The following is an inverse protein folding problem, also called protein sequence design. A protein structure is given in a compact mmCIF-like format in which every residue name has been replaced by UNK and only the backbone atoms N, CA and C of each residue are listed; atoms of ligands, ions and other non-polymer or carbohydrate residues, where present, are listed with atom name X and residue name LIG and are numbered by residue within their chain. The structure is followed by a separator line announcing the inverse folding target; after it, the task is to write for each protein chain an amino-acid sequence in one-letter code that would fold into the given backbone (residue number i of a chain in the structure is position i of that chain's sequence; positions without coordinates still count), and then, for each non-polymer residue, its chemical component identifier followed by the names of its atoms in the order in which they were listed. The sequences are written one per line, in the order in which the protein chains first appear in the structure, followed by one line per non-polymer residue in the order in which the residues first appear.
data_IF_310801018994
#
_entry.id   IF_310801018994
#
_cell.length_a   1.000
_cell.length_b   1.000
_cell.length_c   1.000
_cell.angle_alpha   90.00
_cell.angle_beta   90.00
_cell.angle_gamma   90.00
#
_symmetry.space_group_name_H-M   'P 1'
#
loop_
_entity.id
_entity.type
_entity.pdbx_description
1 polymer ?
#
# COMPACT_ATOMS: atom_id res chain seq x y z
N UNK A 1 76.81 -4.32 19.29
CA UNK A 1 75.50 -3.45 19.16
C UNK A 1 74.54 -4.09 17.93
N UNK A 2 73.18 -4.21 18.19
CA UNK A 2 72.32 -4.78 17.43
C UNK A 2 70.90 -3.57 17.35
N UNK A 3 70.84 -2.89 16.27
CA UNK A 3 69.51 -2.38 16.37
C UNK A 3 68.18 -3.11 16.35
N UNK A 4 66.99 -2.97 17.31
CA UNK A 4 66.14 -3.01 16.59
C UNK A 4 65.43 -2.17 16.62
N UNK A 5 64.60 -2.18 15.47
CA UNK A 5 63.46 -1.26 15.19
C UNK A 5 62.38 -1.38 15.38
N UNK A 6 61.98 -0.70 16.40
CA UNK A 6 60.09 -0.76 16.59
C UNK A 6 59.54 -0.28 15.13
N UNK A 7 59.21 -1.17 14.58
CA UNK A 7 57.75 -1.03 13.89
C UNK A 7 56.46 -0.48 14.99
N UNK A 8 56.20 0.70 14.61
CA UNK A 8 55.22 1.40 15.17
C UNK A 8 53.72 1.26 14.13
N UNK A 9 52.77 0.08 14.62
CA UNK A 9 51.61 -0.34 13.46
C UNK A 9 50.90 0.46 14.37
N UNK A 10 50.41 1.22 13.55
CA UNK A 10 49.20 2.59 14.09
C UNK A 10 48.15 2.07 12.85
N UNK A 11 47.37 1.29 14.27
CA UNK A 11 45.98 0.71 13.58
C UNK A 11 45.46 1.85 13.66
N UNK A 12 44.75 2.68 12.38
CA UNK A 12 43.64 4.14 12.61
C UNK A 12 42.42 3.28 13.49
N UNK A 13 41.42 4.11 14.44
CA UNK A 13 41.07 3.94 15.28
C UNK A 13 39.36 3.16 14.14
N UNK A 14 39.09 2.38 14.58
CA UNK A 14 37.92 1.83 14.04
C UNK A 14 36.44 2.41 14.67
N UNK A 15 36.24 3.29 13.49
CA UNK A 15 34.79 3.74 13.48
C UNK A 15 33.88 3.01 14.14
N UNK A 16 32.68 3.61 14.85
CA UNK A 16 31.72 2.96 15.43
C UNK A 16 30.70 3.08 14.16
N UNK A 17 29.76 1.73 14.57
CA UNK A 17 28.63 1.32 13.52
C UNK A 17 27.72 2.86 12.99
N UNK A 18 27.68 3.44 13.96
CA UNK A 18 26.53 4.29 13.82
C UNK A 18 27.56 5.55 13.02
N UNK A 19 29.17 5.76 12.99
CA UNK A 19 29.55 6.71 12.97
C UNK A 19 30.18 5.99 11.13
N UNK A 20 30.34 5.07 10.83
CA UNK A 20 30.17 4.65 9.39
C UNK A 20 28.99 4.37 8.97
N UNK A 21 27.77 4.40 9.21
CA UNK A 21 26.38 4.96 8.99
C UNK A 21 26.03 5.81 8.95
N UNK A 22 26.22 7.12 9.60
CA UNK A 22 26.35 8.44 9.73
C UNK A 22 26.78 8.89 8.30
N UNK A 23 28.28 8.12 7.41
CA UNK A 23 29.05 8.78 6.65
C UNK A 23 28.64 8.33 5.07
N UNK A 24 28.05 6.85 5.42
CA UNK A 24 26.90 6.81 4.16
C UNK A 24 26.42 6.97 4.49
N UNK A 25 25.20 7.38 4.96
CA UNK A 25 24.38 8.94 4.55
C UNK A 25 24.12 9.99 4.33
N UNK A 26 25.52 10.58 4.45
CA UNK A 26 25.85 11.52 3.72
C UNK A 26 26.00 11.41 2.53
N UNK A 27 26.36 10.43 1.62
CA UNK A 27 26.19 9.94 0.06
C UNK A 27 24.88 9.59 -0.47
N UNK A 28 24.82 10.34 -1.60
CA UNK A 28 23.78 9.67 -2.01
C UNK A 28 24.05 7.92 -2.76
N UNK A 29 23.24 6.60 -3.17
CA UNK A 29 23.25 5.82 -3.46
C UNK A 29 23.17 5.94 -5.09
N UNK A 30 23.26 4.59 -5.68
CA UNK A 30 23.21 5.32 -7.23
C UNK A 30 21.72 5.07 -7.54
N UNK A 31 20.71 4.77 -6.60
CA UNK A 31 19.25 4.68 -6.91
C UNK A 31 18.76 6.07 -7.02
N UNK A 32 19.35 6.86 -6.13
CA UNK A 32 19.27 8.39 -5.30
C UNK A 32 19.96 8.72 -6.69
N UNK A 33 21.22 8.92 -6.66
CA UNK A 33 21.43 9.54 -7.41
C UNK A 33 21.01 9.47 -9.19
N UNK A 34 19.89 8.97 -9.37
CA UNK A 34 19.43 8.93 -10.92
C UNK A 34 18.25 10.54 -10.52
N UNK A 35 17.79 10.00 -9.41
CA UNK A 35 16.55 11.54 -9.11
C UNK A 35 17.25 12.82 -8.86
N UNK A 36 18.40 12.69 -8.06
CA UNK A 36 19.19 13.80 -8.05
C UNK A 36 19.31 14.26 -9.69
N UNK A 37 19.73 13.55 -10.38
CA UNK A 37 20.31 13.91 -11.79
C UNK A 37 18.58 14.58 -12.46
N UNK A 38 17.56 14.14 -12.06
CA UNK A 38 16.65 14.60 -12.37
C UNK A 38 16.27 15.83 -11.60
N UNK A 39 16.20 15.66 -10.75
CA UNK A 39 15.75 17.54 -9.95
C UNK A 39 15.22 18.66 -10.74
N UNK A 40 15.82 19.23 -11.00
CA UNK A 40 16.05 20.31 -11.73
C UNK A 40 15.29 20.47 -12.67
N UNK A 41 15.20 19.39 -13.64
CA UNK A 41 13.81 19.03 -15.15
C UNK A 41 12.48 18.77 -14.35
N UNK A 42 12.19 17.50 -13.18
CA UNK A 42 11.23 17.91 -12.57
C UNK A 42 10.37 18.74 -11.62
N UNK A 43 11.50 19.70 -11.46
CA UNK A 43 10.96 21.04 -10.81
C UNK A 43 10.37 22.02 -11.61
N UNK A 44 11.26 21.67 -12.64
CA UNK A 44 10.75 22.58 -14.40
C UNK A 44 8.81 22.02 -14.64
N UNK A 45 9.40 20.75 -14.18
CA UNK A 45 7.63 20.01 -14.89
C UNK A 45 6.52 20.01 -13.87
N UNK A 46 7.16 21.34 -12.47
CA UNK A 46 6.01 20.95 -11.88
C UNK A 46 6.14 19.92 -10.64
N UNK A 47 7.12 19.18 -10.69
CA UNK A 47 6.99 18.57 -9.04
C UNK A 47 8.32 18.51 -8.49
N UNK A 48 8.85 19.11 -7.11
CA UNK A 48 9.24 19.25 -6.35
C UNK A 48 9.70 18.37 -5.43
N UNK A 49 10.84 17.37 -5.75
CA UNK A 49 11.74 16.39 -4.97
C UNK A 49 12.14 17.15 -3.66
N UNK A 50 12.18 15.91 -2.91
CA UNK A 50 12.73 16.61 -1.09
C UNK A 50 14.32 17.16 -1.45
N UNK A 51 14.30 17.94 -0.37
CA UNK A 51 15.87 18.80 -0.08
C UNK A 51 16.89 17.63 -0.85
N UNK A 52 17.31 16.15 -0.09
CA UNK A 52 18.03 15.72 -0.23
C UNK A 52 18.61 14.90 -1.76
N UNK A 53 17.50 15.37 -2.24
CA UNK A 53 17.72 15.32 -4.15
C UNK A 53 18.18 16.45 -4.77
N UNK A 54 18.04 17.29 -3.98
CA UNK A 54 18.87 18.21 -4.92
C UNK A 54 20.34 18.37 -4.98
N UNK A 55 20.62 18.88 -6.18
CA UNK A 55 22.14 18.42 -7.01
C UNK A 55 23.26 18.97 -6.20
N UNK A 56 22.38 20.58 -5.15
CA UNK A 56 23.67 20.77 -4.40
C UNK A 56 23.33 20.56 -2.92
N UNK A 57 22.55 19.65 -2.41
CA UNK A 57 22.17 19.04 -1.37
C UNK A 57 23.48 18.88 -0.54
N UNK A 58 23.56 19.31 0.80
CA UNK A 58 24.92 18.86 1.70
C UNK A 58 24.01 18.81 3.03
N UNK A 59 24.12 17.35 3.58
CA UNK A 59 23.61 17.15 4.51
C UNK A 59 23.28 17.76 5.78
N UNK A 60 22.09 17.71 6.32
CA UNK A 60 21.76 18.84 7.51
C UNK A 60 22.45 18.55 8.54
N UNK A 61 23.08 17.45 8.81
CA UNK A 61 23.86 17.39 9.70
C UNK A 61 25.38 17.46 10.03
N UNK A 62 26.13 17.16 8.87
CA UNK A 62 27.45 17.57 8.33
C UNK A 62 27.99 18.73 9.25
N UNK A 63 29.16 18.73 9.49
CA UNK A 63 29.70 19.88 10.63
C UNK A 63 28.71 20.43 11.82
N UNK A 64 27.91 19.16 12.04
CA UNK A 64 26.73 19.78 13.15
C UNK A 64 26.75 18.65 14.45
N UNK A 65 26.33 19.38 15.67
CA UNK A 65 25.99 18.07 16.56
C UNK A 65 24.47 17.72 16.31
N UNK A 66 23.95 17.30 15.50
CA UNK A 66 23.12 16.77 14.96
C UNK A 66 23.22 15.35 14.63
N UNK A 67 22.14 14.35 15.19
CA UNK A 67 22.28 12.53 15.06
C UNK A 67 21.71 13.15 13.50
N UNK A 68 22.21 12.28 12.07
CA UNK A 68 21.26 11.99 10.89
C UNK A 68 20.30 11.23 11.31
N UNK A 69 19.63 10.61 12.38
CA UNK A 69 18.59 9.79 12.37
C UNK A 69 17.11 10.78 12.43
N UNK A 70 17.47 11.68 13.02
CA UNK A 70 16.57 12.82 13.39
C UNK A 70 16.97 14.33 12.87
N UNK A 71 17.31 13.62 11.47
CA UNK A 71 17.51 14.80 10.34
C UNK A 71 16.53 14.21 9.03
N UNK A 72 15.37 15.25 8.49
CA UNK A 72 14.47 15.00 7.56
C UNK A 72 15.76 14.35 6.07
N UNK A 73 16.45 14.85 5.74
CA UNK A 73 17.55 14.97 4.51
C UNK A 73 17.93 13.18 4.95
N UNK A 74 18.03 12.13 5.95
CA UNK A 74 18.36 11.27 5.75
C UNK A 74 17.49 9.81 5.99
N UNK A 75 16.48 10.49 5.69
CA UNK A 75 15.28 9.73 5.29
C UNK A 75 15.41 9.28 3.75
N UNK A 76 15.07 7.81 3.95
CA UNK A 76 14.71 7.36 2.26
C UNK A 76 13.65 6.21 1.91
N UNK A 77 13.24 6.28 1.28
CA UNK A 77 11.92 5.32 1.17
C UNK A 77 12.45 3.73 0.65
N UNK A 78 11.47 3.12 0.80
CA UNK A 78 11.76 1.88 0.28
C UNK A 78 12.34 1.33 -0.73
N UNK A 79 11.73 1.98 -2.11
CA UNK A 79 11.86 1.64 -3.01
C UNK A 79 12.47 2.51 -4.16
N UNK A 80 13.65 3.18 -3.55
CA UNK A 80 14.68 4.53 -4.58
C UNK A 80 14.59 4.31 -6.16
N UNK A 81 14.66 2.95 -6.37
CA UNK A 81 15.01 2.51 -7.78
C UNK A 81 13.95 2.74 -8.58
N UNK A 82 12.82 2.73 -8.30
CA UNK A 82 11.74 2.77 -8.93
C UNK A 82 10.55 3.60 -8.53
N UNK A 83 10.35 4.38 -7.21
CA UNK A 83 9.44 5.09 -6.81
C UNK A 83 9.96 6.39 -6.02
N UNK A 84 9.77 7.52 -6.23
CA UNK A 84 10.11 8.44 -5.17
C UNK A 84 9.02 9.75 -5.39
N UNK A 85 8.42 9.84 -3.99
CA UNK A 85 7.60 10.99 -3.58
C UNK A 85 8.19 12.72 -4.11
N UNK A 86 7.01 13.32 -4.24
CA UNK A 86 6.99 14.27 -5.02
C UNK A 86 5.93 15.25 -4.19
N UNK A 87 6.31 16.81 -4.11
CA UNK A 87 4.96 17.70 -4.35
C UNK A 87 4.89 18.29 -5.79
N UNK A 88 3.57 18.42 -6.01
CA UNK A 88 2.85 18.77 -7.30
C UNK A 88 2.86 20.26 -7.58
N UNK A 89 3.98 21.16 -7.37
CA UNK A 89 3.62 22.51 -7.49
C UNK A 89 2.32 23.33 -7.62
N UNK A 90 1.37 23.40 -8.14
CA UNK A 90 0.85 23.69 -8.46
C UNK A 90 -0.97 23.84 -7.61
N UNK A 91 -0.24 22.60 -6.75
CA UNK A 91 -1.97 22.53 -5.87
C UNK A 91 -0.78 21.68 -4.65
N UNK A 92 -0.03 21.76 -4.13
CA UNK A 92 0.77 21.23 -2.97
C UNK A 92 0.90 20.25 -2.61
N UNK A 93 0.21 19.45 -3.71
CA UNK A 93 -0.40 17.62 -3.40
C UNK A 93 0.78 16.69 -3.48
N UNK A 94 0.94 16.32 -2.17
CA UNK A 94 1.86 15.03 -2.47
C UNK A 94 1.43 13.60 -3.48
N UNK A 95 2.55 13.68 -4.04
CA UNK A 95 2.37 12.53 -5.29
C UNK A 95 3.16 11.43 -5.28
N UNK A 96 3.33 10.34 -6.08
CA UNK A 96 4.35 9.42 -6.20
C UNK A 96 4.59 9.27 -7.23
N UNK A 97 5.69 9.25 -7.87
CA UNK A 97 6.30 8.86 -8.90
C UNK A 97 6.79 7.73 -9.14
N UNK A 98 6.31 7.49 -10.29
CA UNK A 98 6.68 5.39 -10.40
C UNK A 98 7.42 5.43 -11.96
N UNK A 99 8.62 4.92 -11.86
CA UNK A 99 9.34 4.81 -12.97
C UNK A 99 8.86 3.45 -14.00
N UNK A 100 8.35 3.91 -15.15
CA UNK A 100 8.07 2.67 -16.09
C UNK A 100 8.86 2.29 -16.97
N UNK A 101 9.64 1.58 -17.39
CA UNK A 101 10.42 1.36 -18.68
C UNK A 101 9.45 1.16 -20.02
N UNK A 102 10.28 1.66 -20.89
CA UNK A 102 9.43 1.56 -22.04
C UNK A 102 9.43 0.16 -22.98
N UNK A 103 8.17 -0.78 -22.57
CA UNK A 103 8.03 -1.78 -23.26
C UNK A 103 6.44 -1.94 -22.94
N UNK A 104 6.21 -3.29 -23.83
CA UNK A 104 4.83 -3.20 -24.09
C UNK A 104 4.11 -3.91 -23.18
N UNK A 105 4.82 -4.20 -21.78
CA UNK A 105 4.32 -4.47 -20.55
C UNK A 105 3.95 -3.11 -19.58
N UNK A 106 4.31 -2.29 -19.84
CA UNK A 106 4.72 -0.83 -18.92
C UNK A 106 3.74 -0.13 -19.71
N UNK A 107 3.38 0.00 -20.76
CA UNK A 107 2.29 0.38 -21.98
C UNK A 107 0.96 0.10 -22.00
N UNK A 108 0.82 -1.48 -21.54
CA UNK A 108 -0.87 -1.80 -20.96
C UNK A 108 -0.60 -1.37 -19.54
N UNK A 109 0.06 -1.25 -18.72
CA UNK A 109 -0.55 -0.90 -17.37
C UNK A 109 -0.80 0.61 -17.41
N UNK A 110 -0.17 1.16 -18.60
CA UNK A 110 -0.54 2.41 -18.44
C UNK A 110 -1.60 2.74 -18.84
N UNK A 111 -2.10 2.18 -20.09
CA UNK A 111 -3.43 1.84 -20.72
C UNK A 111 -4.51 1.55 -19.83
N UNK A 112 -4.48 0.60 -19.12
CA UNK A 112 -5.07 0.09 -18.09
C UNK A 112 -5.22 1.06 -17.26
N UNK A 113 -4.24 1.97 -16.70
CA UNK A 113 -4.29 3.05 -15.58
C UNK A 113 -5.04 3.94 -16.35
N UNK A 114 -4.64 4.36 -17.29
CA UNK A 114 -5.61 5.52 -17.89
C UNK A 114 -7.45 5.33 -17.92
N UNK A 115 -7.18 4.11 -18.60
CA UNK A 115 -8.67 3.91 -18.82
C UNK A 115 -9.42 3.81 -17.40
N UNK A 116 -8.97 3.25 -16.63
CA UNK A 116 -10.03 3.88 -14.70
C UNK A 116 -9.79 5.57 -14.60
N UNK A 117 -8.27 5.83 -15.39
CA UNK A 117 -8.61 7.41 -14.67
C UNK A 117 -9.17 8.36 -15.67
N UNK A 118 -10.02 8.08 -16.51
CA UNK A 118 -10.46 8.82 -17.27
C UNK A 118 -12.03 8.76 -17.41
N UNK A 119 -13.35 9.74 -18.00
CA UNK A 119 -14.22 10.09 -17.80
C UNK A 119 -14.69 8.89 -18.89
N UNK A 120 -15.71 7.95 -18.58
CA UNK A 120 -16.85 7.78 -17.28
C UNK A 120 -16.27 7.20 -16.11
N UNK A 121 -15.15 6.55 -16.43
CA UNK A 121 -14.45 5.83 -15.05
C UNK A 121 -14.34 6.17 -14.38
N UNK A 122 -13.76 7.71 -14.02
CA UNK A 122 -12.68 8.46 -13.18
C UNK A 122 -13.55 8.50 -11.78
N UNK A 123 -14.69 9.14 -11.87
CA UNK A 123 -15.51 9.60 -10.69
C UNK A 123 -16.22 8.47 -10.88
N UNK A 124 -16.31 7.13 -10.89
CA UNK A 124 -17.73 6.25 -10.64
C UNK A 124 -17.10 5.85 -9.46
N UNK A 125 -18.55 5.77 -8.70
CA UNK A 125 -18.12 5.44 -7.12
C UNK A 125 -17.81 4.07 -6.63
N UNK A 126 -17.70 3.33 -7.60
CA UNK A 126 -17.06 2.07 -7.15
C UNK A 126 -15.67 2.20 -7.83
N UNK A 127 -15.06 2.67 -8.30
CA UNK A 127 -13.50 2.63 -8.72
C UNK A 127 -13.04 3.24 -7.68
N UNK A 128 -12.16 2.07 -7.51
CA UNK A 128 -11.23 1.94 -6.45
C UNK A 128 -9.78 1.80 -7.22
N UNK A 129 -9.57 1.94 -8.47
CA UNK A 129 -8.20 1.82 -9.17
C UNK A 129 -7.53 3.02 -8.48
N UNK A 130 -5.87 2.92 -8.51
CA UNK A 130 -5.59 3.95 -8.37
C UNK A 130 -5.45 4.85 -9.38
N UNK A 131 -5.60 6.42 -9.76
CA UNK A 131 -5.65 7.35 -10.64
C UNK A 131 -4.18 7.46 -11.29
N UNK A 132 -3.95 7.55 -12.57
CA UNK A 132 -2.94 8.16 -12.91
C UNK A 132 -2.85 9.72 -13.33
N UNK A 133 -2.28 10.60 -12.88
CA UNK A 133 -2.66 12.12 -13.01
C UNK A 133 -2.07 12.80 -14.14
N UNK A 134 -0.94 11.65 -14.63
CA UNK A 134 -0.13 12.16 -15.56
C UNK A 134 0.84 11.15 -15.86
N UNK A 135 1.01 11.05 -16.89
CA UNK A 135 2.18 9.82 -17.67
C UNK A 135 3.43 10.88 -18.36
N UNK A 136 4.49 11.03 -18.19
CA UNK A 136 5.51 11.73 -18.43
C UNK A 136 6.87 10.78 -19.25
N UNK A 137 6.95 10.80 -20.15
CA UNK A 137 8.27 10.48 -20.95
C UNK A 137 9.56 11.12 -21.10
N UNK A 138 10.64 10.70 -20.18
CA UNK A 138 11.62 11.13 -19.81
C UNK A 138 12.33 11.60 -21.10
N UNK A 139 12.93 12.50 -21.23
CA UNK A 139 13.27 13.03 -22.67
C UNK A 139 14.83 12.36 -23.01
N UNK A 140 14.88 11.65 -23.94
CA UNK A 140 16.44 11.13 -23.85
C UNK A 140 17.08 9.66 -23.47
N UNK A 141 15.33 9.20 -22.79
CA UNK A 141 15.34 7.76 -21.91
C UNK A 141 14.28 6.84 -22.31
N UNK A 142 14.11 5.32 -22.35
CA UNK A 142 13.63 5.01 -22.43
C UNK A 142 12.74 4.40 -21.33
N UNK A 143 12.29 5.34 -20.61
CA UNK A 143 11.67 5.28 -19.30
C UNK A 143 10.02 6.18 -19.50
N UNK A 144 9.32 6.19 -18.92
CA UNK A 144 8.07 6.67 -18.48
C UNK A 144 7.80 7.37 -16.78
N UNK A 145 7.50 8.38 -16.38
CA UNK A 145 6.91 8.58 -15.46
C UNK A 145 5.63 8.93 -15.00
N UNK A 146 5.00 7.97 -14.43
CA UNK A 146 3.56 7.42 -13.79
C UNK A 146 3.51 8.80 -12.82
N UNK A 147 2.61 9.80 -12.97
CA UNK A 147 2.61 10.20 -11.15
C UNK A 147 1.31 9.80 -11.03
N UNK A 148 1.00 9.66 -9.59
CA UNK A 148 -0.06 9.00 -8.75
C UNK A 148 -0.19 9.62 -7.37
N UNK A 149 -1.19 9.28 -7.03
CA UNK A 149 -1.88 9.62 -5.64
C UNK A 149 -0.59 8.95 -4.50
N UNK A 150 0.12 9.79 -3.74
CA UNK A 150 1.20 9.48 -2.40
C UNK A 150 0.00 8.52 -1.62
N UNK A 151 0.10 7.06 -1.56
CA UNK A 151 -0.26 5.93 -0.95
C UNK A 151 0.11 5.41 0.03
N UNK A 152 0.04 5.06 1.32
CA UNK A 152 0.49 3.96 2.41
C UNK A 152 0.06 2.80 2.25
N UNK A 153 0.59 1.73 3.11
CA UNK A 153 -0.01 0.53 3.82
C UNK A 153 -1.25 0.79 4.25
N UNK A 154 -2.61 -0.27 4.06
CA UNK A 154 -3.78 -0.04 4.82
C UNK A 154 -3.72 -0.53 6.15
N UNK A 155 -2.79 -1.29 6.73
CA UNK A 155 -2.60 -1.96 8.17
C UNK A 155 -1.53 -0.71 8.78
N UNK A 156 -0.95 0.86 8.33
CA UNK A 156 -0.54 1.86 8.71
C UNK A 156 -1.58 3.03 8.72
N UNK A 157 -1.71 3.33 9.52
CA UNK A 157 -1.85 2.82 11.18
C UNK A 157 -2.66 1.35 11.35
N UNK A 158 -2.89 0.61 12.25
CA UNK A 158 -3.50 -0.62 12.55
C UNK A 158 -5.10 -0.12 12.47
N UNK A 159 -5.68 -1.14 12.12
CA UNK A 159 -7.37 -0.77 12.35
C UNK A 159 -7.78 -0.97 13.54
N UNK A 160 -8.69 -0.52 14.05
CA UNK A 160 -9.06 0.02 15.58
C UNK A 160 -10.00 -0.81 15.69
N UNK A 161 -11.35 -0.95 14.76
CA UNK A 161 -12.49 -1.16 14.96
C UNK A 161 -12.72 -2.54 13.99
N UNK A 162 -13.91 -3.43 13.89
CA UNK A 162 -14.31 -4.69 13.29
C UNK A 162 -14.85 -3.35 11.83
N UNK A 163 -15.32 -2.47 12.12
CA UNK A 163 -16.24 -1.74 11.54
C UNK A 163 -15.28 -1.03 10.43
N UNK A 164 -14.15 -0.49 10.58
CA UNK A 164 -13.20 -0.30 10.04
C UNK A 164 -12.48 -1.21 9.21
N UNK A 165 -12.38 -2.44 9.35
CA UNK A 165 -11.81 -3.08 8.62
C UNK A 165 -12.69 -4.18 7.04
N UNK A 166 -14.24 -3.94 7.72
CA UNK A 166 -15.54 -4.27 7.13
C UNK A 166 -15.46 -3.18 5.94
N UNK A 167 -15.14 -1.82 6.15
CA UNK A 167 -14.92 -0.69 5.29
C UNK A 167 -14.35 -1.16 4.10
N UNK A 168 -12.60 -1.72 4.50
CA UNK A 168 -11.86 -1.81 4.10
C UNK A 168 -11.97 -2.90 2.49
N UNK A 169 -13.04 -4.24 3.23
CA UNK A 169 -13.17 -5.24 2.83
C UNK A 169 -14.40 -4.49 1.69
N UNK A 170 -15.19 -3.88 2.24
CA UNK A 170 -16.36 -3.47 1.10
C UNK A 170 -15.66 -2.52 0.14
N UNK A 171 -14.44 -1.70 0.15
CA UNK A 171 -13.87 -1.19 -1.05
C UNK A 171 -13.62 -1.61 -2.22
N UNK A 172 -12.42 -2.94 -1.23
CA UNK A 172 -11.54 -3.77 -2.34
C UNK A 172 -12.93 -5.20 -3.33
N UNK A 173 -14.09 -5.05 -2.62
CA UNK A 173 -14.66 -5.94 -3.02
C UNK A 173 -15.78 -5.55 -4.47
N UNK A 174 -15.95 -3.72 -3.58
CA UNK A 174 -16.64 -3.07 -4.98
C UNK A 174 -15.68 -2.89 -5.65
N UNK A 175 -14.26 -2.37 -6.03
CA UNK A 175 -13.18 -2.18 -6.52
C UNK A 175 -12.78 -3.51 -7.73
N UNK A 176 -12.61 -4.24 -6.89
CA UNK A 176 -12.50 -5.78 -8.06
C UNK A 176 -14.11 -5.93 -8.99
N UNK A 177 -15.01 -6.14 -8.54
CA UNK A 177 -16.60 -6.01 -8.49
C UNK A 177 -16.56 -5.17 -9.99
N UNK A 178 -16.44 -3.79 -9.91
CA UNK A 178 -16.16 -2.82 -11.13
C UNK A 178 -15.64 -2.92 -11.58
N UNK A 179 -13.93 -3.65 -12.33
CA UNK A 179 -13.06 -3.95 -13.15
C UNK A 179 -13.84 -5.12 -13.72
N UNK A 180 -14.30 -6.23 -12.68
CA UNK A 180 -14.83 -7.29 -14.03
C UNK A 180 -16.07 -6.78 -14.36
N UNK A 181 -16.79 -6.08 -14.56
CA UNK A 181 -18.08 -5.48 -14.50
C UNK A 181 -17.67 -4.86 -15.93
N UNK A 182 -16.52 -4.30 -16.08
CA UNK A 182 -15.47 -3.82 -17.34
C UNK A 182 -15.08 -4.81 -18.28
N UNK A 183 -14.86 -6.02 -17.79
CA UNK A 183 -14.57 -7.15 -18.27
C UNK A 183 -12.74 -6.95 -18.10
N UNK A 184 -12.07 -5.91 -17.26
CA UNK A 184 -10.63 -6.57 -16.85
C UNK A 184 -10.44 -6.99 -16.07
N UNK A 185 -9.65 -7.85 -15.49
CA UNK A 185 -9.42 -8.81 -14.53
C UNK A 185 -7.95 -7.59 -13.80
N UNK A 186 -7.49 -7.97 -12.56
CA UNK A 186 -6.20 -7.16 -11.86
C UNK A 186 -5.05 -8.05 -12.41
N UNK A 187 -5.12 -9.44 -12.27
CA UNK A 187 -4.30 -10.83 -12.53
C UNK A 187 -3.09 -10.57 -11.44
N UNK A 188 -3.23 -9.94 -10.66
CA UNK A 188 -1.83 -9.79 -9.57
C UNK A 188 -2.51 -9.11 -7.96
N UNK A 189 -4.00 -9.28 -7.70
CA UNK A 189 -4.53 -9.12 -6.67
C UNK A 189 -3.65 -9.41 -5.22
N UNK A 190 -3.10 -8.62 -4.56
CA UNK A 190 -2.21 -9.22 -3.71
C UNK A 190 -1.74 -8.09 -2.67
N UNK A 191 -1.46 -8.49 -1.11
CA UNK A 191 -1.96 -7.51 -0.34
C UNK A 191 -0.95 -6.32 -0.40
N UNK A 192 0.24 -6.07 -0.94
CA UNK A 192 0.84 -4.54 -0.97
C UNK A 192 0.07 -4.22 -2.53
N UNK A 193 -0.50 -5.06 -3.38
CA UNK A 193 -1.15 -4.24 -4.57
C UNK A 193 -2.86 -3.66 -3.84
N UNK A 194 -3.35 -3.81 -2.76
CA UNK A 194 -3.68 -3.01 -2.13
C UNK A 194 -2.94 -1.74 -1.27
N UNK A 195 -3.81 0.07 -1.51
CA UNK A 195 -2.79 0.88 -0.84
C UNK A 195 -4.38 1.55 -0.18
N UNK A 196 -3.99 2.93 0.74
CA UNK A 196 -4.30 3.25 1.23
C UNK A 196 -4.66 4.89 1.10
N UNK A 197 -5.33 5.66 0.92
CA UNK A 197 -4.96 7.13 1.44
C UNK A 197 -5.17 7.84 2.70
N UNK A 198 -3.84 7.69 2.97
CA UNK A 198 -3.72 8.09 4.83
C UNK A 198 -4.18 9.57 5.29
N UNK A 199 -3.69 10.60 3.91
CA UNK A 199 -4.14 12.03 4.55
C UNK A 199 -5.11 12.03 5.27
N UNK A 200 -6.48 11.85 5.01
CA UNK A 200 -7.41 12.60 6.02
C UNK A 200 -7.40 11.98 7.14
N UNK A 201 -6.21 11.04 7.53
CA UNK A 201 -5.70 10.64 9.05
C UNK A 201 -5.23 11.13 9.82
N UNK A 202 -4.60 12.16 9.13
CA UNK A 202 -3.56 13.79 10.18
C UNK A 202 -4.19 15.23 9.82
N UNK A 203 -4.05 15.62 10.49
CA UNK A 203 -4.67 17.29 10.63
C UNK A 203 -3.68 18.10 9.96
N UNK A 204 -2.28 17.78 9.50
CA UNK A 204 -1.29 18.21 8.77
C UNK A 204 -0.46 17.12 7.59
N UNK A 205 -0.08 17.44 6.48
CA UNK A 205 0.67 16.66 6.03
C UNK A 205 1.68 15.86 6.34
N UNK A 206 1.26 14.65 6.36
CA UNK A 206 2.68 13.39 7.35
C UNK A 206 3.94 14.00 6.47
N UNK A 207 4.90 13.78 6.94
CA UNK A 207 6.37 13.10 5.89
C UNK A 207 6.47 11.83 5.34
N UNK A 208 6.60 11.72 3.67
CA UNK A 208 6.47 10.74 3.20
C UNK A 208 7.25 9.03 3.50
N UNK A 209 8.32 9.30 4.24
CA UNK A 209 8.95 8.25 4.41
C UNK A 209 8.76 7.85 5.75
N UNK A 210 8.39 9.13 6.61
CA UNK A 210 8.18 8.70 8.24
C UNK A 210 6.74 9.43 8.47
N UNK A 211 5.87 8.51 8.64
CA UNK A 211 4.40 9.42 8.62
C UNK A 211 4.24 9.29 10.65
N UNK A 212 5.01 8.99 11.46
CA UNK A 212 5.00 9.36 12.64
C UNK A 212 5.49 11.05 12.90
N UNK A 213 6.10 12.01 11.65
CA UNK A 213 6.29 13.17 11.90
C UNK A 213 5.96 14.12 10.39
N UNK A 214 5.36 15.16 10.65
CA UNK A 214 5.02 16.00 10.12
C UNK A 214 5.54 16.38 8.58
N UNK A 215 5.56 16.84 7.25
CA UNK A 215 6.40 16.72 6.22
C UNK A 215 7.46 17.68 6.51
N UNK A 216 7.16 18.68 7.51
CA UNK A 216 8.49 19.85 7.14
C UNK A 216 9.58 19.00 8.47
N UNK A 217 8.88 17.67 8.98
CA UNK A 217 10.10 17.17 10.20
C UNK A 217 10.42 18.23 11.19
N UNK A 218 9.07 18.63 11.28
CA UNK A 218 9.64 19.81 12.83
C UNK A 218 9.46 18.88 14.14
N UNK A 219 7.94 18.08 14.19
CA UNK A 219 7.52 17.60 15.44
C UNK A 219 6.37 16.29 15.00
N UNK A 220 6.17 15.62 15.97
CA UNK A 220 5.88 14.72 15.48
C UNK A 220 3.95 14.30 15.12
N UNK A 221 3.91 13.78 14.46
CA UNK A 221 2.02 13.30 14.43
C UNK A 221 1.05 12.00 14.57
N UNK A 222 0.36 12.06 15.26
CA UNK A 222 -0.47 11.19 15.68
C UNK A 222 -1.72 10.95 14.38
N UNK A 223 -2.20 9.65 13.81
CA UNK A 223 -3.01 9.69 13.15
C UNK A 223 -4.70 9.66 13.91
N UNK A 224 -5.62 10.60 13.43
CA UNK A 224 -6.69 10.27 13.83
C UNK A 224 -7.29 8.34 13.18
N UNK A 225 -8.40 7.88 14.30
CA UNK A 225 -8.76 6.77 13.55
C UNK A 225 -9.59 6.75 12.09
N UNK A 226 -9.77 6.15 11.84
CA UNK A 226 -10.65 5.61 10.42
C UNK A 226 -12.47 5.62 10.90
N UNK A 227 -12.65 5.38 11.71
CA UNK A 227 -13.91 5.27 12.48
C UNK A 227 -14.24 7.36 12.31
N UNK A 228 -12.97 8.01 12.88
CA UNK A 228 -13.67 9.62 12.71
C UNK A 228 -13.47 10.21 11.33
N UNK A 229 -12.33 9.69 10.61
CA UNK A 229 -11.82 10.09 9.24
C UNK A 229 -11.89 9.05 8.39
N UNK A 230 -12.97 8.64 7.53
CA UNK A 230 -12.67 7.72 7.01
C UNK A 230 -11.90 7.99 5.49
N UNK A 231 -10.99 6.99 5.21
CA UNK A 231 -10.11 6.58 4.12
C UNK A 231 -10.62 6.27 3.06
N UNK A 232 -10.21 6.29 1.80
CA UNK A 232 -10.27 5.33 0.35
C UNK A 232 -9.08 4.82 0.20
N UNK A 233 -9.45 3.38 -0.59
CA UNK A 233 -8.48 2.22 -0.45
C UNK A 233 -8.81 2.26 -2.25
N UNK A 234 -7.09 2.03 -2.49
CA UNK A 234 -7.06 1.48 -4.38
C UNK A 234 -6.42 0.16 -4.59
N UNK A 235 -6.91 -0.29 -5.51
CA UNK A 235 -5.90 -1.17 -6.25
C UNK A 235 -4.78 -0.63 -7.02
N UNK A 236 -3.23 -1.18 -6.83
CA UNK A 236 -2.58 -0.55 -7.53
C UNK A 236 -1.73 -1.51 -8.37
N UNK A 237 -1.13 -0.99 -9.22
CA UNK A 237 -0.15 -1.86 -10.25
C UNK A 237 -0.66 -2.89 -11.02
N UNK A 238 -1.06 -1.96 -11.90
CA UNK A 238 -1.68 -3.05 -13.42
C UNK A 238 -0.53 -3.65 -14.28
N UNK A 239 0.44 -3.86 -13.60
CA UNK A 239 1.59 -4.59 -14.76
C UNK A 239 1.16 -6.06 -15.43
N UNK A 240 -0.29 -6.56 -14.80
CA UNK A 240 -0.74 -7.63 -15.30
C UNK A 240 -2.27 -7.61 -15.52
N UNK A 241 -2.26 -6.32 -15.79
CA UNK A 241 -3.67 -6.67 -15.57
C UNK A 241 -4.31 -6.50 -17.06
N UNK A 242 -5.13 -6.99 -17.39
CA UNK A 242 -5.63 -7.48 -18.96
C UNK A 242 -7.03 -6.96 -19.14
N UNK A 243 -7.43 -6.67 -19.89
CA UNK A 243 -9.14 -6.78 -20.90
C UNK A 243 -9.48 -7.81 -21.26
N UNK A 244 -10.74 -8.52 -21.17
CA UNK A 244 -10.93 -9.52 -21.67
C UNK A 244 -12.61 -9.07 -22.73
N UNK A 245 -11.64 -9.15 -24.14
CA UNK A 245 -13.36 -9.47 -24.85
C UNK A 245 -14.11 -10.92 -24.97
N UNK A 246 -15.04 -10.56 -23.97
CA UNK A 246 -16.15 -11.97 -24.02
C UNK A 246 -16.87 -12.65 -24.78
N UNK A 247 -17.07 -11.58 -25.89
CA UNK A 247 -17.28 -11.81 -27.44
C UNK A 247 -16.32 -12.69 -28.25
N UNK A 248 -15.18 -12.32 -27.88
CA UNK A 248 -13.98 -13.73 -28.47
C UNK A 248 -13.87 -15.21 -28.03
N UNK A 249 -14.45 -15.34 -26.69
CA UNK A 249 -14.29 -16.63 -26.31
C UNK A 249 -14.07 -16.22 -24.86
N UNK A 250 -13.70 -17.51 -24.35
CA UNK A 250 -13.32 -17.97 -22.93
C UNK A 250 -12.01 -16.89 -22.34
N UNK A 251 -12.31 -15.57 -21.31
CA UNK A 251 -10.58 -15.40 -20.90
C UNK A 251 -9.81 -16.29 -20.33
N UNK A 252 -8.95 -16.23 -21.07
CA UNK A 252 -7.47 -17.42 -20.43
C UNK A 252 -6.23 -16.56 -20.44
N UNK A 253 -6.00 -17.10 -19.07
CA UNK A 253 -4.44 -16.71 -18.76
C UNK A 253 -3.49 -17.97 -18.26
N UNK A 254 -2.02 -17.69 -18.67
CA UNK A 254 -1.25 -18.60 -18.31
C UNK A 254 -1.36 -19.33 -16.77
N UNK A 255 -1.53 -20.75 -16.34
CA UNK A 255 -1.16 -21.03 -15.31
C UNK A 255 0.10 -20.60 -14.66
N UNK A 256 -0.02 -20.30 -13.30
CA UNK A 256 1.59 -20.09 -12.41
C UNK A 256 2.50 -19.12 -13.15
N UNK A 257 1.72 -17.91 -14.32
CA UNK A 257 2.20 -16.70 -14.32
C UNK A 257 2.07 -15.43 -13.14
N UNK A 258 2.57 -15.58 -12.04
CA UNK A 258 2.34 -14.58 -11.06
C UNK A 258 3.69 -13.01 -11.50
N UNK A 259 2.93 -11.75 -11.19
CA UNK A 259 4.05 -10.87 -10.85
C UNK A 259 4.53 -10.69 -9.90
N UNK A 260 5.81 -10.15 -9.68
CA UNK A 260 6.67 -10.39 -8.78
C UNK A 260 6.40 -9.88 -7.84
N UNK A 261 6.12 -11.20 -6.06
CA UNK A 261 5.73 -11.65 -5.33
C UNK A 261 4.37 -11.75 -5.08
N UNK A 262 3.66 -12.18 -6.57
CA UNK A 262 2.58 -12.42 -6.41
C UNK A 262 2.44 -13.76 -5.82
N UNK A 263 1.06 -13.82 -5.61
CA UNK A 263 -0.09 -14.90 -4.32
C UNK A 263 -0.01 -16.19 -5.52
N UNK A 264 0.51 -16.80 -4.77
CA UNK A 264 0.73 -18.37 -5.71
C UNK A 264 -0.02 -19.62 -5.26
N UNK A 265 -1.22 -19.06 -4.39
CA UNK A 265 -2.16 -20.39 -3.47
C UNK A 265 -2.88 -19.92 -3.88
N UNK A 266 -3.12 -19.88 -5.12
CA UNK A 266 -4.09 -20.76 -6.44
C UNK A 266 -4.24 -21.46 -6.48
N UNK A 267 -5.64 -22.56 -6.14
CA UNK A 267 -5.79 -24.12 -6.15
C UNK A 267 -5.15 -24.78 -7.52
N UNK A 268 -5.75 -23.76 -9.06
CA UNK A 268 -5.54 -23.89 -10.34
C UNK A 268 -3.75 -23.80 -10.63
N UNK A 269 -3.38 -22.88 -9.63
CA UNK A 269 -1.87 -22.90 -9.81
C UNK A 269 -0.68 -24.31 -9.91
N UNK A 270 -1.50 -25.52 -8.86
CA UNK A 270 -0.70 -26.62 -8.35
C UNK A 270 -1.67 -27.66 -9.49
N UNK A 271 -2.13 -27.30 -10.51
CA UNK A 271 -2.83 -28.00 -11.28
C UNK A 271 -1.91 -28.35 -12.51
N UNK A 272 -2.17 -29.54 -13.87
CA UNK A 272 -1.26 -29.52 -14.82
C UNK A 272 -2.06 -28.62 -15.99
N UNK A 273 -2.85 -27.55 -15.60
CA UNK A 273 -3.65 -27.33 -16.77
C UNK A 273 -2.78 -26.44 -17.39
N UNK A 274 -2.83 -25.97 -18.19
CA UNK A 274 -2.08 -24.62 -19.15
C UNK A 274 -2.81 -23.24 -19.08
N UNK A 275 -4.01 -23.00 -19.30
CA UNK A 275 -4.40 -21.77 -18.74
C UNK A 275 -6.19 -21.63 -17.86
N UNK A 276 -5.51 -20.82 -17.31
CA UNK A 276 -7.19 -20.61 -16.29
C UNK A 276 -8.14 -19.36 -16.19
N UNK A 277 -9.31 -19.54 -15.90
CA UNK A 277 -10.03 -18.08 -16.10
C UNK A 277 -9.86 -17.42 -14.91
N UNK A 278 -9.10 -15.77 -15.45
CA UNK A 278 -8.84 -14.68 -14.49
C UNK A 278 -9.65 -14.06 -13.64
N UNK A 279 -10.75 -13.96 -13.89
CA UNK A 279 -11.87 -13.76 -12.88
C UNK A 279 -12.03 -14.63 -11.85
N UNK A 280 -12.29 -15.88 -11.65
CA UNK A 280 -12.19 -16.78 -10.46
C UNK A 280 -10.92 -16.35 -9.80
N UNK A 281 -9.43 -16.20 -10.27
CA UNK A 281 -8.36 -16.70 -9.86
C UNK A 281 -8.45 -14.74 -8.85
N UNK A 282 -8.76 -13.54 -9.44
CA UNK A 282 -8.72 -12.38 -9.09
C UNK A 282 -9.66 -12.84 -7.19
N UNK A 283 -10.71 -13.43 -7.90
CA UNK A 283 -11.45 -13.81 -6.37
C UNK A 283 -11.45 -14.40 -5.47
N UNK A 284 -10.14 -15.94 -5.77
CA UNK A 284 -9.40 -16.66 -5.00
C UNK A 284 -8.45 -15.83 -4.13
N UNK A 285 -7.73 -14.78 -4.89
CA UNK A 285 -6.47 -13.98 -4.04
C UNK A 285 -6.95 -12.59 -3.42
N UNK A 286 -8.25 -12.18 -3.55
CA UNK A 286 -8.98 -11.47 -2.70
C UNK A 286 -9.14 -12.15 -1.70
N UNK A 287 -10.09 -13.65 -1.70
CA UNK A 287 -10.13 -14.02 -0.87
C UNK A 287 -8.91 -14.47 0.28
N UNK A 288 -7.82 -14.70 -0.38
CA UNK A 288 -6.66 -15.16 0.23
C UNK A 288 -6.07 -13.55 1.05
N UNK A 289 -6.47 -12.60 0.70
CA UNK A 289 -5.88 -11.08 1.09
C UNK A 289 -6.38 -11.19 2.61
N UNK A 290 -8.24 -11.86 2.67
CA UNK A 290 -8.49 -11.89 4.15
C UNK A 290 -8.25 -13.20 4.59
N UNK A 291 -7.91 -14.60 4.09
CA UNK A 291 -7.66 -15.74 4.63
C UNK A 291 -6.11 -15.54 5.56
N UNK A 292 -5.29 -14.93 4.92
CA UNK A 292 -3.91 -14.65 5.77
C UNK A 292 -3.73 -13.55 6.43
N UNK A 293 -4.37 -12.13 6.02
CA UNK A 293 -3.90 -11.30 6.96
C UNK A 293 -5.32 -10.89 8.07
N UNK A 294 -6.58 -11.63 8.21
CA UNK A 294 -7.76 -11.73 8.94
C UNK A 294 -7.88 -12.74 9.97
N UNK A 295 -7.79 -14.01 8.98
CA UNK A 295 -9.03 -14.73 9.75
C UNK A 295 -7.93 -16.49 9.59
N UNK A 296 -7.07 -16.75 9.08
CA UNK A 296 -6.88 -18.18 9.00
C UNK A 296 -5.47 -17.91 10.35
N UNK A 297 -5.03 -18.98 10.62
CA UNK A 297 -4.44 -19.39 11.98
C UNK A 297 -2.74 -19.92 11.52
N UNK A 298 -2.53 -20.10 10.10
CA UNK A 298 -1.48 -20.50 9.18
C UNK A 298 -0.86 -18.81 9.70
N UNK A 299 0.60 -18.92 10.25
CA UNK A 299 1.47 -17.80 10.37
C UNK A 299 2.24 -17.54 9.36
N UNK A 300 2.48 -18.55 8.46
CA UNK A 300 3.80 -18.79 7.48
C UNK A 300 3.25 -17.69 6.72
N UNK A 301 2.18 -17.66 6.42
CA UNK A 301 1.75 -16.92 4.90
C UNK A 301 1.30 -15.32 5.01
N UNK A 302 1.40 -15.13 6.72
CA UNK A 302 1.00 -13.48 7.25
C UNK A 302 1.53 -12.75 7.35
N UNK A 303 1.41 -11.67 6.95
CA UNK A 303 1.94 -10.04 6.86
C UNK A 303 2.14 -9.57 8.26
N UNK A 304 1.03 -9.38 8.70
CA UNK A 304 -0.02 -8.34 9.75
C UNK A 304 -0.24 -9.80 10.72
N UNK A 305 -0.14 -11.01 10.62
CA UNK A 305 -1.17 -12.36 11.30
C UNK A 305 -2.26 -11.78 11.46
N UNK A 306 -3.53 -13.04 12.11
CA UNK A 306 -4.49 -12.89 12.25
C UNK A 306 -4.95 -12.11 12.96
N UNK A 307 -6.73 -11.69 13.01
CA UNK A 307 -7.34 -10.71 13.83
C UNK A 307 -8.46 -11.71 14.12
N UNK A 308 -8.68 -11.58 15.77
CA UNK A 308 -9.64 -12.13 16.78
C UNK A 308 -10.86 -11.14 16.31
N UNK A 309 -11.81 -12.19 16.25
CA UNK A 309 -13.16 -11.85 16.07
C UNK A 309 -13.79 -11.28 14.61
N UNK A 310 -13.26 -11.92 13.13
CA UNK A 310 -13.69 -11.84 12.27
C UNK A 310 -13.91 -13.40 11.46
N UNK A 311 -14.15 -14.26 12.53
CA UNK A 311 -14.07 -15.55 11.89
C UNK A 311 -15.62 -15.49 11.40
N UNK A 312 -16.75 -14.66 11.59
CA UNK A 312 -17.77 -14.93 10.50
C UNK A 312 -17.58 -14.59 9.20
N UNK A 313 -16.48 -14.21 8.63
CA UNK A 313 -15.81 -14.21 7.18
C UNK A 313 -15.29 -15.48 6.79
N UNK A 314 -15.30 -16.31 7.58
CA UNK A 314 -14.91 -17.61 7.42
C UNK A 314 -15.69 -18.66 5.87
N UNK A 315 -17.08 -18.42 5.63
CA UNK A 315 -17.81 -19.26 5.20
C UNK A 315 -17.73 -18.45 3.55
N UNK A 316 -17.68 -17.19 3.96
CA UNK A 316 -17.86 -16.13 2.39
C UNK A 316 -16.03 -16.69 1.82
N UNK A 317 -15.30 -16.24 2.97
CA UNK A 317 -13.90 -16.10 2.45
C UNK A 317 -13.59 -18.18 1.62
N UNK A 318 -13.60 -19.22 2.42
CA UNK A 318 -13.75 -20.61 1.95
C UNK A 318 -14.69 -20.87 0.58
N UNK A 319 -15.48 -20.18 0.28
CA UNK A 319 -16.08 -19.75 -0.98
C UNK A 319 -15.33 -19.24 -1.86
N UNK A 320 -14.84 -18.15 -1.42
CA UNK A 320 -14.00 -17.55 -2.75
C UNK A 320 -12.65 -17.76 -3.14
N UNK A 321 -11.70 -19.04 -2.29
CA UNK A 321 -10.87 -19.75 -2.19
C UNK A 321 -11.16 -21.06 -2.45
N UNK A 322 -12.45 -21.42 -3.33
CA UNK A 322 -12.76 -23.45 -3.42
C UNK A 322 -12.12 -23.58 -4.64
N UNK A 323 -11.57 -24.88 -4.41
CA UNK A 323 -10.11 -25.33 -4.73
C UNK A 323 -10.76 -25.42 -6.67
N UNK A 324 -12.28 -25.61 -6.85
CA UNK A 324 -12.80 -25.91 -8.23
C UNK A 324 -13.34 -24.58 -8.25
N UNK A 325 -12.58 -23.86 -9.40
CA UNK A 325 -13.20 -22.04 -9.82
C UNK A 325 -14.65 -21.95 -10.23
N UNK A 326 -15.34 -23.16 -10.70
CA UNK A 326 -16.27 -22.76 -11.60
C UNK A 326 -17.34 -22.63 -10.38
N UNK A 327 -17.31 -23.49 -9.22
CA UNK A 327 -17.84 -23.28 -7.97
C UNK A 327 -17.43 -21.67 -6.90
N UNK A 328 -16.80 -21.01 -7.40
CA UNK A 328 -16.12 -20.00 -6.46
C UNK A 328 -17.38 -18.86 -6.97
N UNK A 329 -18.17 -18.03 -5.63
CA UNK A 329 -18.54 -16.98 -6.42
C UNK A 329 -18.33 -16.02 -7.41
N UNK A 330 -19.04 -15.18 -7.89
CA UNK A 330 -18.66 -14.06 -9.01
C UNK A 330 -18.55 -13.19 -8.30
N UNK A 331 -17.81 -11.81 -8.39
CA UNK A 331 -17.79 -10.54 -7.80
C UNK A 331 -19.46 -9.96 -7.21
N UNK A 332 -20.22 -9.97 -8.12
CA UNK A 332 -21.59 -9.34 -7.48
C UNK A 332 -22.05 -10.60 -6.48
N UNK A 333 -21.89 -11.63 -6.22
CA UNK A 333 -22.28 -12.50 -5.30
C UNK A 333 -21.22 -12.64 -4.36
N UNK A 334 -20.48 -12.00 -4.49
CA UNK A 334 -19.33 -11.55 -3.18
C UNK A 334 -19.80 -10.33 -2.29
N UNK A 335 -19.62 -9.19 -3.43
CA UNK A 335 -20.24 -7.96 -2.51
C UNK A 335 -22.13 -8.09 -1.58
N UNK A 336 -23.07 -8.93 -2.41
CA UNK A 336 -24.21 -9.47 -1.91
C UNK A 336 -24.22 -10.06 -0.41
N UNK A 337 -22.67 -11.12 -0.65
CA UNK A 337 -23.31 -12.22 0.55
C UNK A 337 -22.32 -11.01 1.91
N UNK A 338 -21.32 -10.56 1.34
CA UNK A 338 -21.27 -9.85 2.14
C UNK A 338 -21.85 -8.66 2.55
N UNK A 339 -22.42 -7.69 1.96
CA UNK A 339 -23.49 -7.08 3.18
C UNK A 339 -24.76 -7.87 3.57
N UNK A 340 -25.07 -9.08 3.43
CA UNK A 340 -25.44 -9.45 4.30
C UNK A 340 -24.95 -10.08 5.41
N UNK A 341 -23.51 -10.77 5.33
CA UNK A 341 -23.01 -10.67 6.87
C UNK A 341 -22.61 -9.73 7.44
N UNK A 342 -22.33 -8.20 6.73
CA UNK A 342 -22.38 -7.23 7.57
C UNK A 342 -23.27 -6.67 8.31
N UNK A 343 -24.41 -6.54 7.58
CA UNK A 343 -26.19 -6.17 8.23
C UNK A 343 -26.31 -6.98 9.49
N UNK A 344 -26.21 -8.89 9.65
CA UNK A 344 -26.10 -9.27 10.46
C UNK A 344 -25.43 -9.02 12.04
N UNK A 345 -24.48 -8.46 11.48
CA UNK A 345 -23.37 -8.09 12.73
C UNK A 345 -24.32 -6.75 13.80
N UNK A 346 -24.41 -7.43 15.49
CA UNK A 346 -24.59 -6.35 16.43
C UNK A 346 -23.50 -5.52 16.04
N UNK A 347 -24.32 -4.13 16.51
CA UNK A 347 -23.13 -2.85 16.33
C UNK A 347 -22.39 -2.68 17.68
N UNK A 348 -22.70 -3.55 18.33
CA UNK A 348 -21.17 -3.21 19.33
C UNK A 348 -19.84 -4.61 18.83
N UNK A 349 -20.26 -5.21 17.82
CA UNK A 349 -19.45 -6.56 17.49
C UNK A 349 -19.10 -5.37 16.18
N UNK A 350 -19.18 -4.41 15.81
CA UNK A 350 -18.77 -3.74 14.73
C UNK A 350 -17.69 -2.63 15.35
N UNK A 351 -18.49 -2.51 16.58
CA UNK A 351 -17.42 -1.38 17.64
C UNK A 351 -16.44 -2.13 18.14
N UNK A 352 -16.19 -3.00 18.19
CA UNK A 352 -15.34 -4.18 18.85
C UNK A 352 -14.07 -4.18 18.17
N UNK A 353 -12.95 -3.90 19.34
CA UNK A 353 -11.30 -3.91 18.49
C UNK A 353 -11.16 -4.72 17.98
N UNK A 354 -10.56 -4.42 16.83
CA UNK A 354 -9.53 -5.46 16.49
C UNK A 354 -8.15 -5.67 17.52
N UNK A 355 -8.05 -7.09 17.37
CA UNK A 355 -7.16 -7.57 18.46
C UNK A 355 -6.29 -8.86 17.63
N UNK A 356 -5.17 -8.50 17.51
CA UNK A 356 -3.55 -8.57 16.98
C UNK A 356 -4.16 -10.08 17.82
N UNK A 357 -4.04 -11.62 17.04
CA UNK A 357 -3.99 -12.80 17.61
C UNK A 357 -3.11 -12.83 19.08
N UNK A 358 -1.81 -13.12 18.95
CA UNK A 358 -0.50 -12.74 20.03
C UNK A 358 -1.07 -11.66 21.00
N UNK A 359 -1.82 -10.33 21.00
CA UNK A 359 -1.94 -9.73 21.78
C UNK A 359 -2.41 -10.38 23.36
N UNK A 360 -1.47 -10.29 24.46
CA UNK A 360 -1.28 -10.83 25.72
C UNK A 360 -2.80 -10.40 26.30
N UNK A 361 -3.39 -11.66 27.37
CA UNK A 361 -4.44 -11.22 28.12
C UNK A 361 -4.76 -10.07 28.64
N UNK A 362 -3.21 -9.66 29.35
CA UNK A 362 -3.24 -8.21 30.46
C UNK A 362 -3.47 -7.05 29.99
N UNK A 363 -2.67 -7.01 28.36
CA UNK A 363 -2.78 -5.72 27.87
C UNK A 363 -4.36 -5.42 27.15
N UNK A 364 -4.97 -6.89 26.83
CA UNK A 364 -6.02 -7.03 26.47
C UNK A 364 -7.43 -5.84 27.48
N UNK A 365 -6.83 -6.24 28.70
CA UNK A 365 -7.92 -6.11 29.57
C UNK A 365 -7.81 -4.39 30.11
N UNK A 366 -6.28 -4.67 30.08
CA UNK A 366 -5.75 -2.66 30.08
C UNK A 366 -6.02 -2.32 29.12
N UNK A 367 -6.56 -2.06 27.79
CA UNK A 367 -6.90 -1.30 26.31
C UNK A 367 -8.50 -1.32 26.63
N UNK A 368 -9.21 -2.28 26.96
CA UNK A 368 -10.54 -2.47 26.83
C UNK A 368 -11.52 -1.49 27.49
N UNK A 369 -11.15 -0.85 28.55
CA UNK A 369 -11.83 0.37 29.31
C UNK A 369 -11.73 1.53 28.16
N UNK A 370 -10.44 2.27 27.67
CA UNK A 370 -10.34 3.12 27.39
C UNK A 370 -11.20 3.11 25.75
N UNK A 371 -10.82 2.00 24.77
CA UNK A 371 -11.68 2.09 23.66
C UNK A 371 -13.15 1.93 23.94
N UNK A 372 -13.88 1.13 25.14
CA UNK A 372 -15.20 1.69 25.23
C UNK A 372 -15.45 2.92 25.50
N UNK A 373 -14.64 3.69 26.24
CA UNK A 373 -15.04 5.09 26.42
C UNK A 373 -14.86 5.73 25.57
N UNK A 374 -13.84 5.62 24.40
CA UNK A 374 -14.33 6.08 22.66
C UNK A 374 -14.90 5.81 22.04
N UNK A 375 -15.54 4.13 22.52
CA UNK A 375 -16.75 4.39 21.65
C UNK A 375 -17.95 4.66 21.93
N UNK A 376 -18.29 5.17 23.58
CA UNK A 376 -19.55 5.92 23.54
C UNK A 376 -19.51 7.16 23.06
N UNK A 377 -18.21 8.07 23.25
CA UNK A 377 -17.82 8.93 22.35
C UNK A 377 -18.49 9.15 21.14
N UNK A 378 -18.35 8.21 20.27
CA UNK A 378 -18.73 8.02 19.26
C UNK A 378 -20.01 8.23 19.08
N UNK A 379 -20.72 7.03 19.94
CA UNK A 379 -21.91 6.71 19.55
C UNK A 379 -22.69 8.07 20.13
N UNK A 380 -22.14 9.14 21.29
CA UNK A 380 -23.12 10.22 21.74
C UNK A 380 -22.85 11.52 20.31
N UNK A 381 -21.72 11.01 19.59
CA UNK A 381 -21.40 11.70 18.30
C UNK A 381 -22.28 11.31 17.17
N UNK A 382 -23.01 10.21 17.17
CA UNK A 382 -24.10 9.61 16.37
C UNK A 382 -23.02 8.94 14.53
N UNK A 383 -21.54 9.10 14.92
CA UNK A 383 -21.07 8.27 14.22
C UNK A 383 -21.07 6.92 14.10
N UNK A 384 -21.37 6.57 12.86
CA UNK A 384 -21.65 5.12 12.49
C UNK A 384 -20.17 4.04 12.79
N UNK A 385 -20.60 3.07 12.93
CA UNK A 385 -19.90 1.84 13.33
C UNK A 385 -18.68 1.60 12.22
N UNK A 386 -19.97 1.58 10.68
CA UNK A 386 -18.54 1.38 10.05
C UNK A 386 -18.02 2.74 9.24
N UNK A 387 -17.23 3.58 8.83
CA UNK A 387 -16.72 4.09 8.37
C UNK A 387 -17.32 4.55 6.92
N UNK A 388 -17.74 5.48 6.31
CA UNK A 388 -18.03 5.42 4.88
C UNK A 388 -17.46 6.53 4.37
N UNK A 389 -16.43 6.63 3.11
CA UNK A 389 -15.87 7.19 2.69
C UNK A 389 -16.43 8.42 1.83
N UNK A 390 -17.82 7.69 1.62
CA UNK A 390 -18.33 8.73 0.59
C UNK A 390 -19.54 9.53 0.73
N UNK A 391 -19.66 9.63 2.59
CA UNK A 391 -20.53 10.42 3.20
C UNK A 391 -19.36 11.68 4.04
N UNK A 392 -18.49 12.07 3.65
CA UNK A 392 -17.92 12.77 4.35
C UNK A 392 -17.77 14.12 3.84
#
# INVERSE_FOLDING_TARGET
MSTTQETSNTQAPSLSRREELSLRRQELDATEVYWRDHYVWLKQMGYLLRPRYNPEWIPSWKGTNKSWISCEDAQIGDWPDRLMEATRVSDELQVQLKKLPISHASESEIDIAQFFSKDPHKNHPSNHCVPFYEVIKIPNEDTYLAVMPFLTHWEEPAFETIGEVLEFFRQIFEGVQFMHSLNVAHNDIKFDNVMMNAMPLYDEPPHPVDPTMNKAYTHPLEPRSRSLRPVKYYLIDFGEALPYNLAHGEPRIPVGQTGYGGDKNVPEFSTNAEYCDPFPVDVCRLGNIIRFNFTDKNEEESIYGPKRGLSFMEPLVRDMCHKDPAKRPKMHEVVKRFEVLTASLPWWKLRSRVIPREEHIFLRMFRFPGHWGRQAIAILKRRPAIPNFTKT
#
